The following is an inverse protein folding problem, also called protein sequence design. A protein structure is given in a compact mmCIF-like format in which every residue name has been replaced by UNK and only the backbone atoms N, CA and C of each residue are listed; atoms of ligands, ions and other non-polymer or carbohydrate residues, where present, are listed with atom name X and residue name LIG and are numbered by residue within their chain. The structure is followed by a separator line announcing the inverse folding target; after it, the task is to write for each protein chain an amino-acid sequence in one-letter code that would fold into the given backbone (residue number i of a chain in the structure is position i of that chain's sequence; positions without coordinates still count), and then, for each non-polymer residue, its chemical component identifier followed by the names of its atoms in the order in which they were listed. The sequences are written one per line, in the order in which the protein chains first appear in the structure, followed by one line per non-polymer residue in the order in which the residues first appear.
data_IF_914614732500
#
_entry.id   IF_914614732500
#
_cell.length_a   1.000
_cell.length_b   1.000
_cell.length_c   1.000
_cell.angle_alpha   90.00
_cell.angle_beta   90.00
_cell.angle_gamma   90.00
#
_symmetry.space_group_name_H-M   'P 1'
#
loop_
_entity.id
_entity.type
_entity.pdbx_description
1 polymer ?
#
# COMPACT_ATOMS: atom_id res chain seq x y z
N UNK A 1 13.83 42.40 -25.65
CA UNK A 1 13.45 41.17 -25.14
C UNK A 1 13.50 39.91 -26.16
N UNK A 2 14.67 39.74 -26.40
CA UNK A 2 14.92 38.14 -27.27
C UNK A 2 14.95 36.66 -26.98
N UNK A 3 14.25 36.14 -26.94
CA UNK A 3 14.00 34.83 -26.74
C UNK A 3 15.74 34.15 -26.28
N UNK A 4 15.90 33.35 -25.70
CA UNK A 4 17.69 32.77 -26.01
C UNK A 4 17.08 31.12 -25.87
N UNK A 5 17.10 30.10 -26.81
CA UNK A 5 16.58 29.07 -27.68
C UNK A 5 18.20 28.29 -27.44
N UNK A 6 18.31 27.28 -26.02
CA UNK A 6 18.63 26.38 -25.35
C UNK A 6 19.70 25.60 -26.71
N UNK A 7 20.59 24.83 -27.30
CA UNK A 7 20.84 24.28 -27.98
C UNK A 7 21.54 23.17 -27.06
N UNK A 8 20.69 21.77 -27.62
CA UNK A 8 21.63 20.98 -27.00
C UNK A 8 22.40 20.26 -27.63
N UNK A 9 23.87 20.44 -26.78
CA UNK A 9 24.75 20.03 -27.60
C UNK A 9 24.93 18.22 -27.24
N UNK A 10 25.69 17.38 -28.27
CA UNK A 10 25.54 15.56 -28.43
C UNK A 10 27.18 15.63 -27.41
N UNK A 11 27.07 14.89 -26.51
CA UNK A 11 28.15 13.77 -26.06
C UNK A 11 27.72 13.15 -25.00
N UNK A 12 26.86 11.87 -25.04
CA UNK A 12 27.02 10.74 -24.14
C UNK A 12 26.39 9.44 -24.48
N UNK A 13 27.04 8.37 -24.91
CA UNK A 13 26.37 7.45 -25.50
C UNK A 13 26.45 6.39 -25.12
N UNK A 14 26.14 6.43 -23.31
CA UNK A 14 25.67 5.92 -22.87
C UNK A 14 24.27 6.34 -21.98
N UNK A 15 24.04 7.46 -21.85
CA UNK A 15 23.03 8.18 -21.09
C UNK A 15 21.57 8.21 -22.37
N UNK A 16 21.46 7.37 -23.16
CA UNK A 16 20.83 8.09 -24.60
C UNK A 16 19.48 7.20 -25.04
N UNK A 17 19.99 5.65 -24.66
CA UNK A 17 18.60 4.93 -24.64
C UNK A 17 17.34 4.93 -23.66
N UNK A 18 17.72 4.96 -22.36
CA UNK A 18 16.89 5.09 -21.39
C UNK A 18 16.03 6.66 -20.99
N UNK A 19 16.75 7.47 -21.36
CA UNK A 19 16.43 8.88 -21.64
C UNK A 19 15.19 9.13 -23.03
N UNK A 20 15.49 8.21 -23.76
CA UNK A 20 14.82 8.12 -25.27
C UNK A 20 13.40 6.91 -24.80
N UNK A 21 13.37 6.28 -24.03
CA UNK A 21 12.07 5.54 -23.64
C UNK A 21 11.12 5.99 -22.68
N UNK A 22 12.01 7.07 -22.22
CA UNK A 22 11.06 7.81 -20.82
C UNK A 22 9.51 8.19 -21.25
N UNK A 23 9.81 8.77 -22.94
CA UNK A 23 8.64 8.78 -23.10
C UNK A 23 7.53 7.76 -23.60
N UNK A 24 8.07 6.81 -22.98
CA UNK A 24 6.80 5.73 -23.26
C UNK A 24 5.69 5.55 -22.15
N UNK A 25 6.62 6.05 -21.32
CA UNK A 25 5.57 5.63 -20.35
C UNK A 25 4.85 7.40 -19.34
N UNK A 26 5.15 8.18 -19.69
CA UNK A 26 5.07 9.29 -18.97
C UNK A 26 4.01 10.12 -20.42
N UNK A 27 2.55 10.57 -20.03
CA UNK A 27 1.82 11.09 -20.52
C UNK A 27 1.39 12.96 -19.98
N UNK A 28 0.60 12.96 -20.22
CA UNK A 28 -0.43 14.48 -19.53
C UNK A 28 -1.20 14.10 -18.34
N UNK A 29 -0.90 12.74 -18.05
CA UNK A 29 -1.87 12.58 -16.54
C UNK A 29 -0.85 12.16 -15.23
N UNK A 30 0.41 11.92 -16.10
CA UNK A 30 1.61 11.64 -14.81
C UNK A 30 2.90 12.58 -14.86
N UNK A 31 2.46 13.53 -15.48
CA UNK A 31 4.04 14.76 -16.05
C UNK A 31 4.57 15.42 -15.01
N UNK A 32 3.16 15.88 -13.87
CA UNK A 32 3.93 16.62 -12.93
C UNK A 32 4.03 15.85 -12.04
N UNK A 33 3.44 14.98 -11.83
CA UNK A 33 4.08 13.89 -10.34
C UNK A 33 5.79 13.72 -10.99
N UNK A 34 6.06 13.23 -12.12
CA UNK A 34 6.94 12.83 -12.30
C UNK A 34 8.01 13.69 -12.53
N UNK A 35 7.64 14.81 -12.87
CA UNK A 35 8.56 16.13 -12.81
C UNK A 35 9.06 16.79 -11.11
N UNK A 36 7.92 16.42 -10.42
CA UNK A 36 8.09 16.92 -9.03
C UNK A 36 8.96 15.75 -8.30
N UNK A 37 8.33 14.46 -8.52
CA UNK A 37 9.56 13.82 -7.98
C UNK A 37 11.03 13.75 -8.25
N UNK A 38 11.47 14.22 -9.57
CA UNK A 38 13.07 14.30 -9.98
C UNK A 38 13.36 15.64 -9.70
N UNK A 39 12.28 16.34 -8.67
CA UNK A 39 13.27 17.40 -8.15
C UNK A 39 14.27 16.71 -6.78
N UNK A 40 13.51 15.75 -5.70
CA UNK A 40 14.20 15.39 -4.77
C UNK A 40 14.80 14.00 -5.32
N UNK A 41 14.36 13.26 -6.09
CA UNK A 41 15.30 11.57 -6.62
C UNK A 41 15.65 11.86 -7.47
N UNK A 42 16.89 10.57 -7.73
CA UNK A 42 17.60 10.52 -9.12
C UNK A 42 16.50 9.14 -9.41
N UNK A 43 15.63 9.46 -10.49
CA UNK A 43 14.61 8.40 -10.59
C UNK A 43 15.09 7.41 -12.04
N UNK A 44 15.77 6.59 -12.10
CA UNK A 44 16.16 5.64 -13.09
C UNK A 44 15.26 4.79 -13.54
N UNK A 45 15.01 4.21 -14.77
CA UNK A 45 14.23 3.06 -15.20
C UNK A 45 14.81 1.66 -15.73
N UNK A 46 14.45 1.17 -15.35
CA UNK A 46 15.23 -0.56 -15.47
C UNK A 46 14.35 -1.77 -15.81
N UNK A 47 14.35 -2.21 -17.18
CA UNK A 47 13.93 -3.67 -16.91
C UNK A 47 13.44 -4.43 -15.79
N UNK A 48 12.46 -4.95 -16.02
CA UNK A 48 12.17 -6.29 -15.00
C UNK A 48 12.58 -7.29 -15.63
N UNK A 49 12.90 -8.23 -14.35
CA UNK A 49 13.29 -9.64 -14.92
C UNK A 49 12.37 -10.60 -14.38
N UNK A 50 11.29 -10.60 -14.48
CA UNK A 50 10.07 -11.14 -13.99
C UNK A 50 8.64 -10.50 -14.88
N UNK A 51 9.25 -9.55 -15.69
CA UNK A 51 8.02 -8.73 -16.36
C UNK A 51 7.18 -8.30 -15.39
N UNK A 52 7.00 -7.53 -14.56
CA UNK A 52 6.38 -7.26 -13.61
C UNK A 52 6.82 -5.64 -13.39
N UNK A 53 6.18 -4.97 -13.07
CA UNK A 53 6.29 -3.50 -12.67
C UNK A 53 6.39 -3.51 -10.91
N UNK A 54 7.47 -2.91 -10.75
CA UNK A 54 8.15 -2.72 -8.90
C UNK A 54 8.80 -1.21 -9.15
N UNK A 55 9.21 -0.73 -7.92
CA UNK A 55 10.23 0.35 -7.51
C UNK A 55 10.57 -0.32 -6.45
N UNK A 56 11.78 0.52 -6.35
CA UNK A 56 12.89 0.28 -5.63
C UNK A 56 13.32 1.83 -4.95
N UNK A 57 13.17 2.13 -3.66
CA UNK A 57 13.62 3.46 -3.32
C UNK A 57 14.78 3.60 -2.13
N UNK A 58 15.89 4.47 -2.06
CA UNK A 58 16.21 3.99 -1.12
C UNK A 58 17.16 5.30 -1.03
N UNK A 59 17.60 6.41 0.19
CA UNK A 59 17.96 7.57 0.17
C UNK A 59 17.34 8.85 -1.23
N UNK A 60 17.71 9.35 -2.10
CA UNK A 60 17.54 10.29 -3.20
C UNK A 60 17.72 9.37 -4.65
N UNK A 61 17.90 8.04 -4.55
CA UNK A 61 17.91 7.04 -5.23
C UNK A 61 16.65 6.53 -5.64
N UNK A 62 16.37 6.64 -6.65
CA UNK A 62 14.59 5.80 -7.17
C UNK A 62 15.16 5.09 -8.59
N UNK A 63 14.60 3.67 -8.54
CA UNK A 63 14.73 3.00 -9.63
C UNK A 63 12.97 2.31 -9.59
N UNK A 64 12.26 2.26 -11.01
CA UNK A 64 11.08 2.13 -11.61
C UNK A 64 11.65 0.59 -12.50
N UNK A 65 11.17 -0.49 -11.89
CA UNK A 65 11.35 -1.75 -13.11
C UNK A 65 10.47 -1.85 -13.80
N UNK A 66 10.37 -2.06 -15.33
CA UNK A 66 9.21 -2.14 -16.19
C UNK A 66 9.74 -2.62 -17.17
N UNK A 67 8.38 -3.71 -17.02
CA UNK A 67 8.27 -4.47 -18.37
C UNK A 67 8.05 -3.86 -20.08
N UNK A 68 9.35 -3.54 -20.53
CA UNK A 68 9.56 -2.97 -22.00
C UNK A 68 8.61 -3.85 -23.08
N UNK A 69 8.01 -5.28 -22.95
CA UNK A 69 7.43 -5.59 -23.85
C UNK A 69 6.19 -5.53 -24.13
N UNK A 70 5.60 -4.89 -22.31
CA UNK A 70 4.57 -4.39 -22.27
C UNK A 70 3.98 -3.57 -21.57
N UNK A 71 4.31 -2.14 -22.22
CA UNK A 71 4.34 -1.10 -21.66
C UNK A 71 3.08 -0.50 -21.23
N UNK A 72 2.97 -0.03 -20.25
CA UNK A 72 1.97 0.28 -19.29
C UNK A 72 2.40 1.80 -18.54
N UNK A 73 1.64 2.68 -18.75
CA UNK A 73 1.50 4.25 -17.92
C UNK A 73 0.62 3.85 -16.50
N UNK A 74 -0.53 3.14 -16.95
CA UNK A 74 -1.11 2.47 -15.57
C UNK A 74 -0.17 2.02 -14.23
N UNK A 75 0.57 0.82 -15.35
CA UNK A 75 1.46 0.57 -13.82
C UNK A 75 2.89 1.47 -13.55
N UNK A 76 3.16 1.91 -14.73
CA UNK A 76 4.33 3.18 -14.14
C UNK A 76 4.04 4.02 -12.90
N UNK A 77 2.85 4.68 -13.54
CA UNK A 77 1.92 5.76 -12.61
C UNK A 77 1.86 5.25 -11.21
N UNK A 78 1.51 3.53 -11.27
CA UNK A 78 1.23 2.87 -9.98
C UNK A 78 2.84 3.24 -9.30
N UNK A 79 3.96 2.92 -9.82
CA UNK A 79 4.93 2.83 -9.23
C UNK A 79 5.53 4.07 -8.75
N UNK A 80 4.67 5.10 -9.25
CA UNK A 80 5.35 6.41 -9.30
C UNK A 80 5.04 6.69 -8.24
N UNK A 81 3.58 6.42 -7.60
CA UNK A 81 2.95 6.82 -6.31
C UNK A 81 3.46 6.02 -5.28
N UNK A 82 4.05 5.01 -5.21
CA UNK A 82 4.75 4.40 -4.20
C UNK A 82 5.59 5.35 -3.69
N UNK A 83 6.65 6.11 -4.79
CA UNK A 83 7.52 6.90 -4.81
C UNK A 83 7.07 8.03 -3.92
N UNK A 84 6.16 8.61 -4.10
CA UNK A 84 5.26 9.79 -3.71
C UNK A 84 4.56 9.57 -2.35
N UNK A 85 4.59 8.72 -1.93
CA UNK A 85 4.06 8.09 -1.01
C UNK A 85 5.52 8.76 -0.09
N UNK A 86 6.78 7.92 -0.09
CA UNK A 86 8.03 8.27 -0.13
C UNK A 86 8.60 9.40 0.27
N UNK A 87 7.90 10.23 -0.52
CA UNK A 87 8.55 11.38 -1.24
C UNK A 87 7.75 12.79 0.40
N UNK A 88 6.45 12.35 0.36
CA UNK A 88 5.78 13.15 1.31
C UNK A 88 5.32 12.04 3.11
N UNK A 89 6.74 11.81 2.69
CA UNK A 89 7.44 11.10 4.21
C UNK A 89 6.62 10.13 5.17
N UNK A 90 5.43 9.51 3.87
CA UNK A 90 4.60 8.72 4.50
C UNK A 90 4.74 7.15 4.11
N UNK A 91 5.38 6.87 5.82
CA UNK A 91 6.02 5.63 5.94
C UNK A 91 4.91 4.60 7.18
N UNK A 92 3.60 4.87 6.68
CA UNK A 92 2.71 4.34 8.00
C UNK A 92 3.24 2.45 7.88
N UNK A 93 3.14 2.13 7.00
CA UNK A 93 3.28 0.22 6.95
C UNK A 93 4.63 -0.08 7.38
N UNK A 94 5.63 0.46 7.07
CA UNK A 94 6.89 0.59 7.66
C UNK A 94 6.71 0.58 9.10
N UNK A 95 6.31 1.25 9.45
CA UNK A 95 6.21 1.99 11.13
C UNK A 95 5.47 0.55 12.27
N UNK A 96 4.29 0.32 11.59
CA UNK A 96 3.83 -0.70 11.73
C UNK A 96 4.63 -2.42 11.73
N UNK A 97 4.77 -2.33 11.22
CA UNK A 97 6.00 -3.37 10.67
C UNK A 97 7.04 -3.16 11.94
N UNK A 98 7.75 -2.32 12.10
CA UNK A 98 9.01 -2.39 13.07
C UNK A 98 8.17 -2.13 14.19
N UNK A 99 7.27 -1.42 14.76
CA UNK A 99 6.36 -1.06 15.91
C UNK A 99 5.69 -3.04 16.59
N UNK A 100 5.23 -3.37 15.69
CA UNK A 100 4.51 -4.56 16.08
C UNK A 100 5.64 -5.69 16.47
N UNK A 101 6.66 -5.86 14.96
CA UNK A 101 7.60 -7.29 15.39
C UNK A 101 8.75 -6.97 16.58
N UNK A 102 9.11 -5.48 17.21
CA UNK A 102 9.80 -5.39 18.41
C UNK A 102 8.63 -5.83 19.35
N UNK A 103 7.25 -5.57 19.39
CA UNK A 103 7.22 -6.31 20.32
C UNK A 103 6.61 -7.57 21.39
N UNK A 104 7.47 -7.68 22.14
CA UNK A 104 7.32 -9.13 22.56
C UNK A 104 6.40 -10.44 22.52
N UNK A 105 4.97 -9.05 22.45
CA UNK A 105 3.33 -10.31 22.98
C UNK A 105 2.83 -10.51 21.28
N UNK A 106 2.94 -9.17 20.34
CA UNK A 106 2.41 -9.07 19.15
C UNK A 106 2.84 -10.10 18.45
N UNK A 107 4.40 -10.04 18.24
CA UNK A 107 5.26 -10.61 16.93
C UNK A 107 4.67 -12.40 17.07
N UNK A 108 4.28 -12.67 17.88
CA UNK A 108 3.78 -14.44 18.38
C UNK A 108 2.77 -14.65 17.38
N UNK A 109 1.79 -13.81 16.71
CA UNK A 109 0.53 -13.45 16.25
C UNK A 109 0.58 -12.93 15.19
N UNK A 110 1.52 -11.94 15.32
CA UNK A 110 1.38 -11.43 13.57
C UNK A 110 2.59 -11.99 13.04
N UNK A 111 2.61 -12.22 11.76
CA UNK A 111 3.60 -13.10 10.57
C UNK A 111 4.41 -11.46 10.10
N UNK A 112 5.34 -11.61 9.71
CA UNK A 112 5.88 -10.75 8.84
C UNK A 112 5.32 -10.69 7.13
N UNK A 113 4.69 -11.37 6.86
CA UNK A 113 4.00 -11.67 5.25
C UNK A 113 2.16 -10.61 5.89
N UNK A 114 1.55 -10.71 6.93
CA UNK A 114 0.61 -10.01 7.39
C UNK A 114 1.47 -8.17 7.20
N UNK A 115 2.24 -8.14 8.10
CA UNK A 115 2.40 -7.06 8.28
C UNK A 115 2.95 -6.18 6.90
N UNK A 116 3.27 -6.97 5.90
CA UNK A 116 3.88 -6.47 4.76
C UNK A 116 2.59 -6.19 3.99
N UNK A 117 1.68 -7.20 4.07
CA UNK A 117 -0.15 -7.06 3.31
C UNK A 117 -0.85 -5.32 3.78
N UNK A 118 -0.51 -5.77 5.18
CA UNK A 118 -0.70 -4.43 5.75
C UNK A 118 -0.83 -2.90 5.15
N UNK A 119 0.61 -2.94 4.93
CA UNK A 119 1.28 -1.84 4.47
C UNK A 119 0.56 -1.89 3.51
N UNK A 120 0.75 -2.65 2.30
CA UNK A 120 0.12 -2.50 0.57
C UNK A 120 -0.73 -2.35 0.81
N UNK A 121 -1.79 -2.50 1.80
CA UNK A 121 -3.36 -2.49 1.59
C UNK A 121 -3.76 -1.15 1.91
N UNK A 122 -2.77 -0.33 3.10
CA UNK A 122 -2.73 0.90 3.53
C UNK A 122 -2.25 2.00 2.67
N UNK A 123 -1.06 1.72 1.83
CA UNK A 123 -0.34 2.44 0.65
C UNK A 123 -1.58 2.64 -0.53
N UNK A 124 -1.63 1.51 -0.79
CA UNK A 124 -3.04 1.51 -1.87
C UNK A 124 -4.35 1.98 -1.65
N UNK A 125 -4.80 1.91 -0.37
CA UNK A 125 -5.82 3.08 -0.01
C UNK A 125 -5.47 4.68 -0.28
N UNK A 126 -4.00 4.79 0.00
CA UNK A 126 -4.13 6.35 -0.14
C UNK A 126 -3.81 6.98 -1.84
N UNK A 127 -2.81 5.48 -2.43
CA UNK A 127 -2.87 5.76 -3.79
C UNK A 127 -3.83 6.01 -5.05
N UNK A 128 -4.89 4.98 -4.41
CA UNK A 128 -6.05 4.61 -5.19
C UNK A 128 -6.44 6.12 -5.36
N UNK A 129 -6.93 7.08 -4.68
CA UNK A 129 -7.93 8.19 -4.62
C UNK A 129 -6.76 9.31 -5.95
N UNK A 130 -5.51 9.31 -5.35
CA UNK A 130 -4.80 9.93 -6.45
C UNK A 130 -4.44 9.71 -8.33
N UNK A 131 -4.60 8.24 -8.19
CA UNK A 131 -4.30 7.51 -9.29
C UNK A 131 -5.62 7.69 -10.20
N UNK A 132 -6.66 7.72 -9.53
CA UNK A 132 -7.88 7.59 -10.42
C UNK A 132 -8.38 9.52 -10.50
N UNK A 133 -8.01 10.26 -9.62
CA UNK A 133 -7.88 11.70 -9.61
C UNK A 133 -6.73 12.19 -11.06
N UNK A 134 -6.01 11.62 -11.23
CA UNK A 134 -5.19 11.65 -12.41
C UNK A 134 -5.93 10.92 -13.65
N UNK A 135 -6.80 9.77 -13.95
CA UNK A 135 -7.91 9.95 -14.44
C UNK A 135 -6.96 8.36 -15.66
N UNK A 136 -6.21 7.63 -14.30
CA UNK A 136 -6.20 6.07 -15.08
C UNK A 136 -6.81 5.61 -14.65
N UNK A 137 -6.75 3.86 -15.47
CA UNK A 137 -8.15 3.14 -15.22
C UNK A 137 -8.25 2.43 -13.86
N UNK A 138 -9.07 2.09 -13.24
CA UNK A 138 -9.31 1.79 -12.09
C UNK A 138 -8.60 0.39 -11.82
N UNK A 139 -9.25 -0.24 -13.24
CA UNK A 139 -9.30 -1.79 -13.15
C UNK A 139 -7.91 -2.33 -13.55
N UNK A 140 -7.08 -1.40 -13.88
CA UNK A 140 -5.41 -1.53 -13.80
C UNK A 140 -4.94 -1.48 -12.60
N UNK A 141 -5.79 -0.56 -11.66
CA UNK A 141 -4.29 -0.25 -10.69
C UNK A 141 -4.19 -1.48 -9.36
N UNK A 142 -4.66 -2.76 -9.44
CA UNK A 142 -4.19 -4.11 -8.63
C UNK A 142 -4.00 -4.99 -9.95
N UNK A 143 -3.24 -5.57 -9.53
CA UNK A 143 -3.44 -7.32 -10.65
C UNK A 143 -4.79 -7.94 -10.58
N UNK A 144 -4.98 -8.18 -8.91
CA UNK A 144 -5.82 -8.63 -8.84
C UNK A 144 -6.58 -7.89 -8.43
N UNK A 145 -7.14 -7.16 -9.06
CA UNK A 145 -8.25 -5.98 -8.73
C UNK A 145 -9.88 -6.49 -9.12
N UNK A 146 -9.82 -7.88 -10.06
CA UNK A 146 -11.54 -8.45 -10.44
C UNK A 146 -11.06 -9.37 -8.90
N UNK A 147 -10.33 -10.28 -8.23
CA UNK A 147 -10.34 -10.95 -7.02
C UNK A 147 -11.31 -10.54 -6.23
N UNK A 148 -11.89 -11.61 -5.51
CA UNK A 148 -12.75 -11.43 -4.42
C UNK A 148 -11.62 -11.69 -3.41
N UNK A 149 -11.14 -10.67 -2.44
CA UNK A 149 -10.80 -10.68 -1.25
C UNK A 149 -10.89 -11.45 0.09
N UNK A 150 -12.36 -11.98 -0.01
CA UNK A 150 -12.84 -12.72 0.83
C UNK A 150 -14.12 -13.90 0.00
N UNK A 151 -13.90 -15.01 -0.23
CA UNK A 151 -14.92 -15.52 -0.80
C UNK A 151 -15.37 -16.95 0.46
N UNK A 152 -16.68 -17.55 0.14
CA UNK A 152 -17.16 -18.33 1.05
C UNK A 152 -16.72 -19.41 1.79
N UNK A 153 -15.95 -19.80 1.14
CA UNK A 153 -15.41 -21.45 1.54
C UNK A 153 -14.04 -20.45 2.89
N UNK A 154 -13.37 -19.13 2.63
CA UNK A 154 -12.42 -18.78 3.49
C UNK A 154 -13.20 -18.39 4.57
N UNK A 155 -14.27 -17.51 4.49
CA UNK A 155 -15.08 -17.48 5.54
C UNK A 155 -15.86 -18.60 6.45
N UNK A 156 -15.82 -19.36 5.50
CA UNK A 156 -16.33 -20.63 6.71
C UNK A 156 -15.50 -21.22 7.33
N UNK A 157 -14.22 -21.23 6.62
CA UNK A 157 -12.66 -21.73 7.38
C UNK A 157 -12.73 -20.93 8.65
N UNK A 158 -12.92 -19.52 8.05
CA UNK A 158 -12.59 -18.73 9.38
C UNK A 158 -13.71 -18.97 10.77
N UNK A 159 -14.65 -19.06 10.18
CA UNK A 159 -15.57 -19.08 11.25
C UNK A 159 -15.31 -20.46 11.86
N UNK A 160 -14.94 -21.69 11.37
CA UNK A 160 -14.91 -22.92 11.93
C UNK A 160 -14.01 -22.43 13.08
N UNK A 161 -12.25 -22.10 12.78
CA UNK A 161 -11.33 -22.13 13.55
C UNK A 161 -11.07 -21.07 13.96
N UNK A 162 -11.58 -20.05 14.14
CA UNK A 162 -11.77 -18.39 15.13
C UNK A 162 -11.41 -18.37 16.35
N UNK A 163 -12.47 -19.80 17.15
CA UNK A 163 -12.46 -20.13 18.12
C UNK A 163 -12.83 -21.08 18.57
N UNK A 164 -11.68 -21.90 19.21
CA UNK A 164 -11.63 -23.26 19.70
C UNK A 164 -12.10 -23.28 21.30
N UNK A 165 -13.34 -24.23 21.34
CA UNK A 165 -14.23 -23.75 22.33
C UNK A 165 -14.33 -22.46 22.72
N UNK A 166 -13.86 -21.77 23.91
CA UNK A 166 -13.50 -19.89 24.31
C UNK A 166 -13.16 -19.45 24.24
N UNK A 167 -11.58 -19.93 23.94
CA UNK A 167 -10.69 -19.30 23.54
C UNK A 167 -10.57 -18.45 21.79
N UNK A 168 -9.97 -17.73 21.97
CA UNK A 168 -9.14 -17.44 20.15
C UNK A 168 -8.44 -18.41 20.07
N UNK A 169 -8.36 -18.61 18.55
CA UNK A 169 -7.26 -19.66 18.03
C UNK A 169 -6.16 -18.43 17.98
N UNK A 170 -4.78 -18.52 18.37
CA UNK A 170 -4.05 -17.53 17.75
C UNK A 170 -3.33 -17.64 16.07
N UNK A 171 -4.02 -18.92 15.73
CA UNK A 171 -3.19 -19.22 14.13
C UNK A 171 -4.57 -18.27 13.63
N UNK A 172 -5.37 -18.55 13.58
CA UNK A 172 -6.36 -17.52 12.97
C UNK A 172 -6.80 -16.04 12.75
N UNK A 173 -5.70 -15.56 13.92
CA UNK A 173 -5.74 -13.98 13.76
C UNK A 173 -5.02 -12.93 12.60
N UNK A 174 -3.93 -13.99 12.35
CA UNK A 174 -3.14 -13.79 11.16
C UNK A 174 -4.04 -13.43 10.06
N UNK A 175 -5.02 -14.36 9.70
CA UNK A 175 -5.92 -14.79 8.48
C UNK A 175 -6.92 -13.93 8.61
N UNK A 176 -7.49 -13.82 9.96
CA UNK A 176 -8.02 -12.63 9.95
C UNK A 176 -8.27 -10.99 9.94
N UNK A 177 -7.10 -10.45 10.25
CA UNK A 177 -6.71 -9.47 10.29
C UNK A 177 -6.61 -9.05 8.68
N UNK A 178 -6.12 -10.09 7.94
CA UNK A 178 -4.75 -10.00 6.48
C UNK A 178 -6.50 -9.80 5.31
N UNK A 179 -7.64 -10.69 5.45
CA UNK A 179 -8.45 -10.92 5.23
C UNK A 179 -9.51 -9.87 5.52
N UNK A 180 -10.02 -8.77 7.02
CA UNK A 180 -10.72 -8.41 6.88
C UNK A 180 -10.05 -6.79 6.05
N UNK A 181 -8.66 -6.41 5.88
CA UNK A 181 -8.15 -5.03 5.94
C UNK A 181 -7.58 -5.05 4.44
N UNK A 182 -7.82 -6.14 3.47
CA UNK A 182 -8.34 -6.28 2.25
C UNK A 182 -9.53 -6.29 1.86
N UNK A 183 -10.16 -6.74 2.63
CA UNK A 183 -11.79 -6.03 2.04
C UNK A 183 -11.96 -4.64 2.34
N UNK A 184 -11.56 -4.00 3.59
CA UNK A 184 -11.78 -2.78 3.65
C UNK A 184 -10.84 -1.52 3.02
N UNK A 185 -9.83 -1.98 2.47
CA UNK A 185 -9.16 -1.62 1.55
C UNK A 185 -9.51 -1.46 0.24
N UNK A 186 -10.60 -2.66 -0.36
CA UNK A 186 -10.92 -3.15 -1.64
C UNK A 186 -11.29 -1.61 -2.56
N UNK A 187 -10.34 -1.20 -4.05
CA UNK A 187 -10.88 -0.26 -4.51
C UNK A 187 -11.75 -0.70 -5.55
N UNK A 188 -12.15 -2.12 -5.55
CA UNK A 188 -13.53 -2.25 -6.45
C UNK A 188 -14.19 -2.56 -6.15
N UNK A 189 -15.01 -1.47 -5.86
CA UNK A 189 -16.83 -0.92 -6.10
C UNK A 189 -18.05 -2.26 -6.02
N UNK A 190 -17.60 -3.16 -7.55
CA UNK A 190 -18.44 -4.51 -7.59
C UNK A 190 -18.48 -5.18 -6.61
N UNK A 191 -17.11 -5.41 -5.78
CA UNK A 191 -17.16 -6.18 -4.70
C UNK A 191 -18.07 -5.95 -3.01
N UNK A 192 -19.10 -6.66 -3.40
CA UNK A 192 -19.75 -6.15 -2.24
C UNK A 192 -19.73 -7.04 -1.56
N UNK A 193 -19.29 -6.79 -0.03
CA UNK A 193 -18.59 -7.39 1.28
C UNK A 193 -19.57 -7.18 2.78
N UNK A 194 -20.55 -7.06 2.58
CA UNK A 194 -21.88 -6.69 3.55
C UNK A 194 -21.85 -8.11 4.39
N UNK A 195 -21.96 -9.24 3.92
CA UNK A 195 -21.82 -10.18 4.41
C UNK A 195 -20.98 -10.83 5.23
N UNK A 196 -19.92 -10.89 4.53
CA UNK A 196 -18.68 -10.85 4.87
C UNK A 196 -18.49 -10.09 6.01
N UNK A 197 -17.57 -9.07 6.69
CA UNK A 197 -18.02 -7.89 6.76
C UNK A 197 -19.05 -7.88 8.44
N UNK A 198 -19.87 -8.39 8.14
CA UNK A 198 -20.99 -8.64 9.51
C UNK A 198 -20.36 -10.01 10.02
N UNK A 199 -20.33 -10.60 9.43
CA UNK A 199 -19.41 -12.41 10.48
C UNK A 199 -18.27 -12.35 10.69
N UNK A 200 -17.52 -11.37 10.68
CA UNK A 200 -16.36 -11.08 10.55
C UNK A 200 -16.38 -10.28 12.46
N UNK A 201 -17.28 -9.22 12.07
CA UNK A 201 -17.93 -8.53 12.96
C UNK A 201 -18.77 -9.31 14.38
N UNK A 202 -19.45 -10.50 13.81
CA UNK A 202 -19.94 -11.21 15.06
C UNK A 202 -18.99 -12.39 15.61
N UNK A 203 -17.81 -12.49 15.26
CA UNK A 203 -16.72 -13.52 15.79
C UNK A 203 -15.79 -12.68 16.60
N UNK A 204 -15.58 -11.32 16.06
CA UNK A 204 -14.38 -10.53 17.55
C UNK A 204 -15.23 -8.75 17.18
N UNK A 205 -15.99 -8.47 17.69
CA UNK A 205 -16.53 -6.99 17.29
C UNK A 205 -15.30 -6.10 17.78
N UNK A 206 -14.65 -6.25 18.92
CA UNK A 206 -13.40 -5.60 18.93
C UNK A 206 -12.19 -5.62 18.55
N UNK A 207 -11.69 -6.90 18.12
CA UNK A 207 -11.06 -6.90 16.82
C UNK A 207 -11.15 -6.22 15.82
N UNK A 208 -12.43 -6.69 15.35
CA UNK A 208 -12.83 -5.78 13.89
C UNK A 208 -13.31 -4.36 14.06
N UNK A 209 -13.08 -4.00 14.92
CA UNK A 209 -13.25 -2.30 15.22
C UNK A 209 -11.77 -1.65 15.29
N UNK A 210 -10.95 -2.32 15.35
CA UNK A 210 -9.56 -2.03 15.50
C UNK A 210 -8.65 -2.15 14.50
N UNK A 211 -9.06 -2.92 14.07
CA UNK A 211 -8.59 -3.17 12.49
C UNK A 211 -9.66 -1.46 11.24
N UNK A 212 -10.87 -1.78 11.63
CA UNK A 212 -12.04 -0.64 11.06
C UNK A 212 -10.90 0.84 11.59
N UNK A 213 -10.94 0.71 12.44
CA UNK A 213 -10.07 1.94 12.79
C UNK A 213 -8.60 2.67 12.14
N UNK A 214 -7.76 1.32 12.23
CA UNK A 214 -6.78 1.84 11.47
C UNK A 214 -6.90 1.97 9.90
N UNK A 215 -7.98 1.24 9.15
CA UNK A 215 -8.11 1.77 8.19
C UNK A 215 -8.85 2.81 7.65
N UNK A 216 -9.28 3.37 8.60
CA UNK A 216 -10.19 4.63 8.69
C UNK A 216 -9.38 6.01 9.29
N UNK A 217 -8.56 5.60 9.70
CA UNK A 217 -8.03 6.78 10.44
C UNK A 217 -6.61 6.75 9.21
N UNK A 218 -6.13 5.73 8.20
CA UNK A 218 -5.47 5.90 7.20
C UNK A 218 -6.11 6.53 6.19
N UNK A 219 -7.39 6.92 5.76
CA UNK A 219 -8.41 6.81 5.04
C UNK A 219 -8.26 8.46 5.31
N UNK A 220 -8.37 9.12 6.38
CA UNK A 220 -8.75 10.48 6.88
C UNK A 220 -7.08 11.13 6.74
N UNK A 221 -6.49 10.68 6.87
CA UNK A 221 -4.71 11.42 7.44
C UNK A 221 -4.28 11.95 5.62
N UNK A 222 -4.11 12.81 6.18
CA UNK A 222 -3.56 13.95 4.86
C UNK A 222 -2.17 13.78 4.64
N UNK A 223 -1.89 13.63 3.54
CA UNK A 223 -0.35 13.02 3.26
C UNK A 223 0.24 14.77 3.26
N UNK A 224 -0.59 15.46 2.30
CA UNK A 224 -0.39 16.65 2.03
C UNK A 224 -0.36 17.87 3.18
N UNK A 225 -0.34 17.08 3.91
CA UNK A 225 -0.78 18.69 5.46
C UNK A 225 0.51 18.67 5.68
N UNK A 226 1.07 20.03 6.17
CA UNK A 226 2.73 20.54 6.05
C UNK A 226 2.69 20.74 8.27
N UNK A 227 1.19 20.18 8.50
CA UNK A 227 1.40 20.61 10.16
C UNK A 227 2.54 19.18 10.76
N UNK A 228 3.40 19.89 11.50
CA UNK A 228 4.19 18.44 11.91
C UNK A 228 3.87 18.05 12.91
N UNK A 229 2.43 18.25 13.63
CA UNK A 229 1.48 17.62 14.95
C UNK A 229 1.05 15.99 13.97
N UNK A 230 0.93 16.39 12.58
CA UNK A 230 0.46 14.87 11.60
C UNK A 230 1.05 14.02 11.28
N UNK A 231 1.06 13.10 12.58
CA UNK A 231 2.29 11.67 12.62
C UNK A 231 1.13 10.61 12.26
N UNK A 232 1.73 10.16 11.06
CA UNK A 232 1.32 8.55 10.74
C UNK A 232 1.20 7.67 11.85
N UNK A 233 2.24 8.21 12.81
CA UNK A 233 3.48 7.42 13.72
C UNK A 233 2.10 7.06 14.87
N UNK A 234 1.33 8.36 14.75
CA UNK A 234 0.19 8.04 15.94
C UNK A 234 -0.50 6.88 15.43
N UNK A 235 -1.11 6.84 14.48
CA UNK A 235 -1.78 5.75 13.70
C UNK A 235 -1.51 4.69 14.38
N UNK A 236 0.20 4.54 14.07
CA UNK A 236 0.77 3.14 14.29
C UNK A 236 0.67 2.82 15.33
N UNK A 237 1.00 3.73 16.66
CA UNK A 237 0.97 3.47 18.16
C UNK A 237 -0.55 3.57 18.86
N UNK A 238 -1.16 3.75 17.92
CA UNK A 238 -2.31 3.44 18.33
C UNK A 238 -3.32 2.39 18.50
N UNK A 239 -2.82 1.87 17.03
CA UNK A 239 -3.05 0.42 16.36
C UNK A 239 -2.88 -0.72 17.37
N UNK A 240 -1.35 -0.15 17.73
CA UNK A 240 -0.59 -1.23 18.10
C UNK A 240 -1.23 -1.48 19.82
N UNK A 241 -1.58 0.26 20.57
CA UNK A 241 -1.85 0.17 21.82
C UNK A 241 -3.15 -0.62 21.81
N UNK A 242 -4.35 -0.44 20.87
CA UNK A 242 -5.13 -1.32 20.92
C UNK A 242 -5.38 -2.49 20.61
N UNK A 243 -4.40 -2.98 19.98
CA UNK A 243 -4.26 -4.52 19.64
C UNK A 243 -3.52 -5.21 20.83
N UNK A 244 -2.56 -4.71 21.74
CA UNK A 244 -1.82 -5.28 22.70
C UNK A 244 -3.12 -5.28 23.89
N UNK A 245 -4.06 -4.91 24.09
CA UNK A 245 -4.97 -4.62 24.83
C UNK A 245 -5.77 -5.53 24.32
N UNK A 246 -6.41 -6.01 23.07
CA UNK A 246 -7.09 -6.63 22.80
C UNK A 246 -6.43 -8.31 23.09
N UNK A 247 -5.22 -8.65 23.06
CA UNK A 247 -4.39 -9.79 23.44
C UNK A 247 -4.60 -10.10 24.94
N UNK A 248 -3.99 -8.41 25.18
CA UNK A 248 -4.28 -8.94 27.41
C UNK A 248 -5.84 -9.57 27.31
N UNK A 249 -7.05 -8.90 27.23
CA UNK A 249 -8.23 -9.13 27.28
C UNK A 249 -8.62 -10.23 27.23
N UNK A 250 -8.46 -11.13 26.11
CA UNK A 250 -8.57 -12.58 25.30
C UNK A 250 -7.95 -13.64 25.95
N UNK A 251 -6.92 -13.10 26.43
CA UNK A 251 -5.69 -14.28 27.03
C UNK A 251 -5.24 -15.11 26.31
N UNK A 252 -5.02 -14.43 25.41
CA UNK A 252 -4.22 -15.21 23.90
C UNK A 252 -2.91 -15.29 24.45
N UNK A 253 -2.32 -16.92 24.90
CA UNK A 253 -1.36 -17.83 25.14
C UNK A 253 -0.90 -18.16 24.05
#
# INVERSE_FOLDING_TARGET
MKGVCVLFSQTDVSGNATQKRMKEFIDERNVELWNQLNEDYNIEIEPSFNDEYSCFTQNDKAIIYVDYQNISKDSFTHELLHIYLKHKEFYLGSSLKVTLQQSNILRKYLSENLLEHIGNCLDHLKMFKIYNDLGFDKNLFLLDFEENKCNTFELANLKANFKIKRNVNPLAIDFYIGKLIAMLCDPNEKHIYNIQLSEFKKLDVELFTIVEKLVNETKEFDIESNDSLNSYRDISTAFYSRLVKWIHKNNIK
#
